data_IF_911778704490
#
_entry.id   IF_911778704490
#
_cell.length_a   1.000
_cell.length_b   1.000
_cell.length_c   1.000
_cell.angle_alpha   90.00
_cell.angle_beta   90.00
_cell.angle_gamma   90.00
#
_symmetry.space_group_name_H-M   'P 1'
#
loop_
_entity.id
_entity.type
_entity.pdbx_description
1 polymer ?
#
# COMPACT_ATOMS: atom_id res chain seq x y z
N UNK A 1 6.50 -14.92 2.91
CA UNK A 1 6.29 -13.20 2.92
C UNK A 1 4.99 -12.71 3.04
N UNK A 2 4.80 -11.67 4.26
CA UNK A 2 3.76 -11.19 4.60
C UNK A 2 3.21 -10.23 2.90
N UNK A 3 1.91 -10.45 2.43
CA UNK A 3 0.86 -9.92 1.63
C UNK A 3 0.59 -8.80 2.23
N UNK A 4 0.66 -8.01 1.20
CA UNK A 4 -0.34 -6.65 1.29
C UNK A 4 -1.74 -7.02 2.21
N UNK A 5 -2.12 -8.10 1.63
CA UNK A 5 -3.72 -8.59 1.91
C UNK A 5 -3.77 -8.97 3.03
N UNK A 6 -2.72 -9.57 4.07
CA UNK A 6 -2.76 -9.71 4.88
C UNK A 6 -2.33 -8.79 6.27
N UNK A 7 -1.91 -7.87 5.82
CA UNK A 7 -1.71 -6.26 6.84
C UNK A 7 -2.65 -5.41 6.84
N UNK A 8 -3.64 -5.44 5.38
CA UNK A 8 -4.01 -4.06 4.98
C UNK A 8 -5.82 -4.10 6.22
N UNK A 9 -6.25 -5.21 6.40
CA UNK A 9 -6.53 -5.45 7.48
C UNK A 9 -6.68 -4.83 8.68
N UNK A 10 -5.56 -4.54 9.25
CA UNK A 10 -5.06 -4.29 10.66
C UNK A 10 -5.15 -2.65 10.33
N UNK A 11 -4.63 -2.12 9.72
CA UNK A 11 -4.54 -0.58 9.09
C UNK A 11 -6.17 0.35 9.23
N UNK A 12 -6.30 0.79 10.29
CA UNK A 12 -7.59 1.59 10.45
C UNK A 12 -6.97 2.83 9.57
N UNK A 13 -6.06 3.03 8.93
CA UNK A 13 -5.50 4.44 8.61
C UNK A 13 -5.42 4.71 7.29
N UNK A 14 -5.75 5.32 6.23
CA UNK A 14 -5.62 5.78 5.37
C UNK A 14 -4.00 5.04 4.54
N UNK A 15 -3.81 4.58 3.69
CA UNK A 15 -2.63 3.62 2.91
C UNK A 15 -2.55 4.23 1.87
N UNK A 16 -0.81 4.87 2.04
CA UNK A 16 -0.44 4.88 0.37
C UNK A 16 0.68 3.76 0.09
N UNK A 17 0.64 3.43 -0.87
CA UNK A 17 1.00 1.94 -1.56
C UNK A 17 2.61 2.77 -2.33
N UNK A 18 3.19 2.57 -1.84
CA UNK A 18 4.75 2.74 -2.53
C UNK A 18 5.34 1.67 -2.96
N UNK A 19 6.70 2.23 -3.86
CA UNK A 19 7.59 0.95 -4.02
C UNK A 19 9.05 0.89 -4.09
N UNK A 20 9.74 -0.10 -3.95
CA UNK A 20 11.18 0.39 -3.36
C UNK A 20 11.85 1.42 -3.47
N UNK A 21 11.41 2.42 -4.35
CA UNK A 21 12.08 3.47 -4.81
C UNK A 21 11.22 4.83 -4.21
N UNK A 22 10.22 4.38 -3.27
CA UNK A 22 9.69 5.47 -2.79
C UNK A 22 8.19 6.41 -3.61
N UNK A 23 8.43 5.17 -4.85
CA UNK A 23 7.44 6.47 -5.76
C UNK A 23 5.47 5.73 -5.20
N UNK A 24 5.19 6.46 -5.46
CA UNK A 24 3.70 6.69 -4.52
C UNK A 24 2.75 5.90 -6.21
N UNK A 25 2.39 4.30 -5.72
CA UNK A 25 1.37 3.79 -6.63
C UNK A 25 0.12 3.74 -6.29
N UNK A 26 -0.74 4.24 -5.40
CA UNK A 26 -1.72 4.21 -5.00
C UNK A 26 -1.82 4.91 -3.23
N UNK A 27 -3.10 5.53 -3.26
CA UNK A 27 -3.99 6.04 -2.00
C UNK A 27 -4.90 4.89 -1.75
N UNK A 28 -5.00 4.37 -1.07
CA UNK A 28 -6.06 3.54 -0.73
C UNK A 28 -6.73 4.12 0.55
N UNK A 29 -8.47 4.61 0.40
CA UNK A 29 -8.75 5.16 1.64
C UNK A 29 -9.43 4.55 2.53
N UNK A 30 -9.10 4.78 3.35
CA UNK A 30 -9.94 3.16 4.69
C UNK A 30 -11.22 3.12 4.43
N UNK A 31 -12.15 3.66 3.60
CA UNK A 31 -13.18 3.50 3.53
C UNK A 31 -13.27 2.20 2.46
N UNK A 32 -12.38 2.56 1.47
CA UNK A 32 -12.41 1.04 0.21
C UNK A 32 -11.30 0.39 0.08
N UNK A 33 -10.59 0.08 1.60
CA UNK A 33 -9.96 -1.57 1.17
C UNK A 33 -10.67 -2.26 0.63
N UNK A 34 -11.93 -2.32 0.59
CA UNK A 34 -12.13 -3.96 -0.27
C UNK A 34 -12.02 -3.70 -1.90
N UNK A 35 -11.70 -2.32 -2.41
CA UNK A 35 -11.62 -2.12 -3.30
C UNK A 35 -10.58 -2.14 -4.07
N UNK A 36 -9.45 -2.77 -3.35
CA UNK A 36 -7.85 -2.90 -4.19
C UNK A 36 -7.79 -3.94 -5.22
N UNK A 37 -7.11 -3.79 -6.05
CA UNK A 37 -6.82 -4.47 -7.26
C UNK A 37 -6.13 -5.98 -6.48
N UNK A 38 -5.90 -7.25 -7.08
CA UNK A 38 -5.75 -8.67 -6.40
C UNK A 38 -3.88 -8.63 -6.71
N UNK A 39 -3.85 -7.52 -7.98
CA UNK A 39 -2.59 -7.08 -8.20
C UNK A 39 -1.68 -7.21 -6.64
N UNK A 40 -1.81 -5.82 -6.24
CA UNK A 40 -1.88 -5.24 -5.00
C UNK A 40 -1.74 -6.15 -4.30
N UNK A 41 -2.94 -6.70 -4.05
CA UNK A 41 -2.95 -7.63 -2.81
C UNK A 41 -2.28 -8.63 -2.54
N UNK A 42 -1.43 -9.49 -3.68
CA UNK A 42 -0.56 -10.69 -3.62
C UNK A 42 0.52 -9.99 -3.43
N UNK A 43 1.30 -8.73 -3.58
CA UNK A 43 2.66 -8.29 -3.53
C UNK A 43 3.23 -8.34 -2.56
N UNK A 44 4.13 -8.79 -1.90
CA UNK A 44 5.08 -8.87 -0.55
C UNK A 44 5.35 -7.23 -0.10
N UNK A 45 4.71 -7.28 1.05
CA UNK A 45 5.02 -6.44 1.69
C UNK A 45 6.35 -5.69 2.46
N UNK A 46 7.18 -5.17 2.05
CA UNK A 46 8.86 -4.86 2.13
C UNK A 46 8.59 -4.10 2.99
N UNK A 47 8.06 -3.00 3.62
CA UNK A 47 8.65 -1.84 4.95
C UNK A 47 6.52 -1.34 5.34
N UNK A 48 6.54 -0.93 6.15
CA UNK A 48 5.62 -0.20 6.95
C UNK A 48 6.02 0.91 7.71
N UNK A 49 5.51 1.99 7.90
CA UNK A 49 6.20 3.13 8.19
C UNK A 49 4.80 4.41 7.98
N UNK A 50 5.15 5.16 9.43
CA UNK A 50 3.95 6.31 9.26
C UNK A 50 4.34 7.20 8.68
N UNK A 51 3.21 7.81 7.59
CA UNK A 51 3.99 9.25 6.85
C UNK A 51 3.78 10.34 7.42
N UNK A 52 5.01 10.91 7.79
CA UNK A 52 5.11 12.08 8.92
C UNK A 52 4.61 13.21 8.19
N UNK A 53 3.90 13.22 6.54
CA UNK A 53 3.62 14.53 5.83
C UNK A 53 2.17 14.13 5.30
N UNK A 54 1.50 13.48 6.10
CA UNK A 54 0.20 12.70 5.70
C UNK A 54 -0.36 12.49 6.76
N UNK A 55 -1.39 13.55 7.71
CA UNK A 55 -2.14 12.84 8.88
C UNK A 55 -2.24 11.55 8.30
N UNK A 56 -2.97 11.11 9.50
CA UNK A 56 -3.48 9.65 10.02
C UNK A 56 -2.92 8.61 8.66
N UNK A 57 -2.13 8.95 7.65
CA UNK A 57 -1.84 7.94 6.79
C UNK A 57 -0.75 7.40 6.95
N UNK A 58 -0.48 5.57 6.28
CA UNK A 58 0.86 4.86 6.58
C UNK A 58 1.21 4.52 5.60
N UNK A 59 2.36 4.62 5.23
CA UNK A 59 3.16 4.10 3.85
C UNK A 59 3.18 2.72 4.01
N UNK A 60 3.04 1.87 3.35
CA UNK A 60 3.36 0.52 2.98
C UNK A 60 3.93 0.31 1.59
N UNK A 61 5.10 -0.24 1.99
CA UNK A 61 6.28 -0.38 0.43
C UNK A 61 6.39 -1.58 0.24
N UNK A 62 5.90 -1.77 -1.35
CA UNK A 62 5.32 -2.97 -1.40
C UNK A 62 6.49 -3.58 -2.64
N UNK A 63 6.55 -4.88 -2.81
CA UNK A 63 7.51 -5.51 -3.96
C UNK A 63 6.71 -5.45 -5.34
N UNK A 64 7.15 -4.38 -5.82
CA UNK A 64 6.73 -3.95 -7.13
C UNK A 64 7.64 -3.65 -8.03
N UNK A 65 7.92 -4.02 -9.06
CA UNK A 65 9.17 -3.45 -9.79
C UNK A 65 9.16 -2.67 -10.70
N UNK A 66 7.92 -1.98 -10.87
CA UNK A 66 7.67 -0.64 -11.47
C UNK A 66 5.90 -0.17 -11.04
N UNK A 67 5.52 1.11 -11.04
CA UNK A 67 4.28 1.46 -11.30
C UNK A 67 3.91 1.15 -12.50
N UNK A 68 2.51 1.10 -12.62
CA UNK A 68 1.62 0.37 -13.42
C UNK A 68 0.32 1.35 -13.02
N UNK A 69 0.51 2.20 -14.28
CA UNK A 69 -0.78 3.71 -14.44
C UNK A 69 -1.74 2.76 -15.21
N UNK A 70 -1.47 1.79 -16.24
CA UNK A 70 -2.54 1.20 -16.64
C UNK A 70 -2.86 -0.58 -16.81
N UNK A 71 -3.28 -0.65 -16.61
CA UNK A 71 -3.76 -2.33 -16.98
C UNK A 71 -4.37 -2.83 -17.95
#
# INVERSE_FOLDING_TARGET
MTKLKDVLGYIDNDVRLINANNDEIALIFREFKDAVSDKYLECGVLEISINEAMDATVDVMIAINKVELYD
#
